data_IF_233318700652
#
_entry.id   IF_233318700652
#
_cell.length_a   1.000
_cell.length_b   1.000
_cell.length_c   1.000
_cell.angle_alpha   90.00
_cell.angle_beta   90.00
_cell.angle_gamma   90.00
#
_symmetry.space_group_name_H-M   'P 1'
#
loop_
_entity.id
_entity.type
_entity.pdbx_description
1 polymer ?
#
# COMPACT_ATOMS: atom_id res chain seq x y z
N UNK A 1 -2.22 3.68 15.44
CA UNK A 1 -2.33 1.60 15.81
C UNK A 1 -1.88 1.33 14.42
N UNK A 2 -0.60 0.98 14.28
CA UNK A 2 0.04 0.35 13.06
C UNK A 2 0.30 -0.93 13.52
N UNK A 3 -1.26 -1.58 14.16
CA UNK A 3 -1.38 -3.51 14.29
C UNK A 3 -2.42 -3.76 13.80
N UNK A 4 -2.82 -4.39 14.23
CA UNK A 4 -3.96 -5.69 13.67
C UNK A 4 -4.94 -4.67 14.90
N UNK A 5 -6.34 -4.76 14.70
CA UNK A 5 -7.57 -4.17 15.40
C UNK A 5 -7.16 -5.06 16.72
N UNK A 6 -7.36 -4.61 18.03
CA UNK A 6 -7.43 -5.06 19.65
C UNK A 6 -7.99 -6.14 19.51
N UNK A 7 -9.11 -6.66 18.74
CA UNK A 7 -10.13 -7.72 19.19
C UNK A 7 -10.01 -7.98 18.03
N UNK A 8 -9.28 -8.74 16.62
CA UNK A 8 -9.37 -9.23 15.67
C UNK A 8 -8.22 -9.95 16.22
N UNK A 9 -8.77 -11.41 15.14
CA UNK A 9 -7.88 -12.74 15.13
C UNK A 9 -7.49 -13.39 13.77
N UNK A 10 -6.57 -14.20 13.70
CA UNK A 10 -5.68 -14.42 12.33
C UNK A 10 -6.45 -15.21 12.15
N UNK A 11 -7.35 -15.19 10.72
CA UNK A 11 -8.56 -15.70 9.64
C UNK A 11 -7.97 -17.02 9.76
N UNK A 12 -6.28 -17.23 9.82
CA UNK A 12 -6.13 -18.71 9.24
C UNK A 12 -5.96 -19.58 10.56
N UNK A 13 -5.13 -19.26 11.56
CA UNK A 13 -5.14 -19.94 12.86
C UNK A 13 -6.33 -19.95 13.86
N UNK A 14 -7.09 -18.79 13.74
CA UNK A 14 -8.34 -18.15 14.67
C UNK A 14 -7.60 -17.86 15.83
N UNK A 15 -5.99 -17.89 16.20
CA UNK A 15 -5.58 -17.15 17.09
C UNK A 15 -5.24 -15.39 17.25
N UNK A 16 -4.50 -15.04 18.67
CA UNK A 16 -3.65 -13.89 18.55
C UNK A 16 -2.88 -13.77 17.35
N UNK A 17 -2.45 -12.56 16.90
CA UNK A 17 -1.26 -12.61 15.99
C UNK A 17 0.11 -12.80 16.01
N UNK A 18 0.81 -13.35 16.13
CA UNK A 18 1.82 -13.27 16.05
C UNK A 18 2.96 -12.95 14.90
N UNK A 19 3.70 -12.05 14.93
CA UNK A 19 4.30 -11.34 14.23
C UNK A 19 3.21 -10.72 13.05
N UNK A 20 2.74 -9.93 13.15
CA UNK A 20 1.61 -9.44 12.49
C UNK A 20 1.66 -8.83 11.07
N UNK A 21 1.28 -9.08 9.94
CA UNK A 21 1.54 -8.65 8.45
C UNK A 21 0.29 -7.96 7.99
N UNK A 22 0.40 -7.04 7.55
CA UNK A 22 -0.84 -6.63 6.61
C UNK A 22 -0.97 -6.49 5.20
N UNK A 23 -1.59 -7.42 4.47
CA UNK A 23 -1.94 -7.37 2.85
C UNK A 23 -2.22 -6.08 2.08
N UNK A 24 -2.27 -6.07 0.91
CA UNK A 24 -2.38 -4.95 0.33
C UNK A 24 -4.11 -4.47 0.26
N UNK A 25 -4.90 -5.54 0.73
CA UNK A 25 -6.14 -5.64 0.81
C UNK A 25 -6.67 -5.00 2.51
N UNK A 26 -5.77 -4.62 3.38
CA UNK A 26 -5.85 -4.52 4.04
C UNK A 26 -6.24 -5.46 5.39
N UNK A 27 -6.75 -6.63 5.11
CA UNK A 27 -6.57 -7.63 5.95
C UNK A 27 -5.22 -8.03 6.74
N UNK A 28 -5.21 -8.29 8.08
CA UNK A 28 -4.00 -8.82 8.92
C UNK A 28 -4.00 -10.22 9.15
N UNK A 29 -2.91 -10.71 9.08
CA UNK A 29 -2.51 -12.32 9.11
C UNK A 29 -0.98 -12.54 10.04
N UNK A 30 -0.73 -13.62 10.95
CA UNK A 30 0.45 -14.28 10.97
C UNK A 30 1.46 -14.32 9.80
N UNK A 31 2.29 -13.98 10.12
CA UNK A 31 3.62 -14.19 8.94
C UNK A 31 3.80 -15.60 8.78
N UNK A 32 3.71 -16.60 9.30
CA UNK A 32 3.72 -18.05 9.16
C UNK A 32 2.82 -18.31 8.75
N UNK A 33 1.68 -17.71 9.18
CA UNK A 33 -0.27 -18.45 8.45
C UNK A 33 -0.22 -18.12 6.78
N UNK A 34 0.26 -16.53 6.77
CA UNK A 34 -0.11 -16.54 5.51
C UNK A 34 1.20 -16.87 4.13
N UNK A 35 2.61 -17.12 4.88
CA UNK A 35 3.50 -17.83 4.27
C UNK A 35 3.24 -19.16 3.54
N UNK A 36 2.14 -19.89 5.01
CA UNK A 36 1.73 -21.61 4.76
C UNK A 36 0.58 -21.43 3.42
N UNK A 37 -0.59 -20.62 3.64
CA UNK A 37 -1.22 -20.28 2.27
C UNK A 37 -0.61 -19.75 0.74
N UNK A 38 0.73 -19.22 0.98
CA UNK A 38 1.75 -19.14 -0.24
C UNK A 38 2.18 -20.81 -0.38
N UNK A 39 2.87 -21.40 0.88
CA UNK A 39 3.40 -23.25 0.35
C UNK A 39 2.74 -23.71 0.05
N UNK A 40 1.03 -23.61 0.35
CA UNK A 40 0.06 -24.33 -0.69
C UNK A 40 -0.89 -23.95 -1.79
N UNK A 41 -0.67 -23.15 -2.42
CA UNK A 41 -0.86 -22.26 -3.59
C UNK A 41 0.32 -22.64 -4.39
N UNK A 42 0.06 -22.33 -5.77
CA UNK A 42 0.78 -22.09 -7.16
C UNK A 42 2.30 -21.31 -6.10
N UNK A 43 3.28 -21.47 -6.54
CA UNK A 43 4.65 -20.95 -6.12
C UNK A 43 4.82 -20.32 -7.58
N UNK A 44 4.30 -19.60 -8.32
CA UNK A 44 4.53 -18.90 -9.70
C UNK A 44 3.59 -18.04 -9.24
N UNK A 45 1.90 -17.81 -8.24
CA UNK A 45 1.72 -16.95 -8.51
C UNK A 45 1.19 -16.31 -6.80
N UNK A 46 0.94 -15.28 -6.69
CA UNK A 46 0.75 -14.33 -5.48
C UNK A 46 -0.79 -15.27 -5.28
N UNK A 47 -0.28 -15.63 -3.52
CA UNK A 47 -1.75 -16.12 -2.83
C UNK A 47 -2.99 -14.94 -3.20
N UNK A 48 -4.04 -16.08 -2.66
CA UNK A 48 -5.14 -15.20 -2.76
C UNK A 48 -5.63 -14.30 -1.07
N UNK A 49 -6.34 -13.70 -1.11
CA UNK A 49 -6.42 -13.01 0.57
C UNK A 49 -7.85 -14.22 0.91
N UNK A 50 -7.29 -14.67 2.07
CA UNK A 50 -8.67 -15.74 2.49
C UNK A 50 -10.07 -15.04 2.92
N UNK A 51 -9.78 -13.85 3.01
CA UNK A 51 -11.48 -13.10 3.45
C UNK A 51 -11.70 -12.18 2.56
N UNK A 52 -11.16 -11.37 1.62
CA UNK A 52 -11.71 -11.11 0.22
C UNK A 52 -11.05 -11.63 -1.38
N UNK A 53 -10.41 -12.71 -1.03
CA UNK A 53 -9.77 -13.08 -2.34
C UNK A 53 -8.93 -12.35 -3.55
N UNK A 54 -8.79 -10.85 -3.34
CA UNK A 54 -7.83 -10.47 -3.78
C UNK A 54 -6.72 -10.99 -4.23
N UNK A 55 -5.55 -10.95 -4.82
CA UNK A 55 -4.17 -11.50 -4.73
C UNK A 55 -3.58 -10.37 -4.14
N UNK A 56 -3.04 -11.09 -3.26
CA UNK A 56 -1.80 -10.46 -2.05
C UNK A 56 -0.66 -10.32 -2.99
N UNK A 57 -0.10 -8.97 -2.98
CA UNK A 57 1.04 -8.85 -3.86
C UNK A 57 2.37 -8.20 -3.10
N UNK A 58 1.83 -7.89 -1.87
CA UNK A 58 2.34 -6.99 -0.97
C UNK A 58 2.12 -7.19 0.64
N UNK A 59 2.69 -7.73 1.76
CA UNK A 59 3.05 -7.82 2.99
C UNK A 59 3.76 -6.86 3.38
N UNK A 60 2.99 -6.12 4.49
CA UNK A 60 3.96 -5.17 5.00
C UNK A 60 3.91 -5.94 6.99
N UNK A 61 4.68 -5.64 7.53
CA UNK A 61 4.93 -5.91 9.00
C UNK A 61 4.33 -4.85 9.75
N UNK A 62 3.68 -5.44 10.56
CA UNK A 62 3.12 -4.44 11.93
C UNK A 62 4.76 -3.53 12.26
N UNK A 63 4.26 -2.21 13.41
CA UNK A 63 5.44 -1.89 13.92
C UNK A 63 6.20 -2.83 15.13
N UNK A 64 5.61 -3.69 15.84
CA UNK A 64 5.45 -4.40 16.41
C UNK A 64 6.34 -5.54 16.11
N UNK A 65 6.13 -5.69 14.68
CA UNK A 65 6.96 -6.75 14.03
C UNK A 65 8.44 -6.39 13.57
N UNK A 66 8.29 -4.81 13.35
CA UNK A 66 9.64 -4.67 12.75
C UNK A 66 10.21 -4.62 13.94
N UNK A 67 9.71 -3.94 15.39
CA UNK A 67 10.73 -3.97 16.42
C UNK A 67 11.43 -5.12 16.98
N UNK A 68 10.66 -6.48 16.80
CA UNK A 68 10.52 -7.13 17.10
C UNK A 68 11.90 -8.20 16.02
N UNK A 69 12.02 -7.72 14.90
CA UNK A 69 13.45 -8.18 14.08
C UNK A 69 14.59 -8.60 14.52
N UNK A 70 14.75 -8.51 16.13
CA UNK A 70 15.83 -9.01 16.16
C UNK A 70 15.83 -10.69 17.07
N UNK A 71 14.54 -10.75 16.92
CA UNK A 71 14.55 -12.17 17.52
C UNK A 71 14.53 -12.94 16.32
N UNK A 72 15.13 -14.40 16.71
CA UNK A 72 15.81 -15.22 15.50
C UNK A 72 14.35 -15.63 14.65
N UNK A 73 13.29 -16.21 15.42
CA UNK A 73 11.89 -16.33 14.74
C UNK A 73 11.36 -15.64 13.82
N UNK A 74 11.12 -13.97 14.14
CA UNK A 74 10.56 -12.88 13.63
C UNK A 74 11.63 -12.35 12.35
N UNK A 75 12.75 -12.61 12.74
CA UNK A 75 13.58 -11.94 11.39
C UNK A 75 13.61 -13.43 10.25
N UNK A 76 13.76 -14.81 10.47
CA UNK A 76 13.27 -15.94 9.47
C UNK A 76 11.91 -15.02 9.03
N UNK A 77 10.94 -14.87 9.87
CA UNK A 77 9.57 -14.99 9.26
C UNK A 77 9.68 -13.67 8.37
N UNK A 78 10.13 -12.67 8.45
CA UNK A 78 10.29 -10.92 7.88
C UNK A 78 11.00 -11.72 6.57
N UNK A 79 12.53 -12.46 6.81
CA UNK A 79 13.29 -13.00 5.07
C UNK A 79 12.52 -13.42 4.39
N UNK A 80 11.56 -14.71 4.83
CA UNK A 80 10.86 -15.35 3.90
C UNK A 80 9.56 -14.02 3.24
N UNK A 81 9.08 -13.71 4.00
CA UNK A 81 8.00 -12.22 3.37
C UNK A 81 8.99 -11.24 2.49
N UNK A 82 10.02 -11.04 2.94
CA UNK A 82 10.78 -9.91 1.83
C UNK A 82 10.81 -10.61 0.75
N UNK A 83 11.21 -11.81 0.45
CA UNK A 83 11.29 -12.94 -0.53
C UNK A 83 10.29 -12.77 -1.44
N UNK A 84 8.85 -13.13 -0.59
CA UNK A 84 7.81 -13.13 -1.34
C UNK A 84 7.41 -11.89 -2.17
N UNK A 85 7.50 -10.40 -1.27
CA UNK A 85 7.58 -9.16 -2.16
C UNK A 85 8.25 -8.75 -2.99
N UNK A 86 9.76 -9.76 -2.74
CA UNK A 86 10.43 -9.15 -4.39
C UNK A 86 10.14 -9.84 -5.44
N UNK A 87 9.13 -11.10 -5.08
CA UNK A 87 8.69 -11.91 -6.15
C UNK A 87 7.48 -11.19 -6.93
N UNK A 88 6.42 -10.90 -6.36
CA UNK A 88 5.15 -10.30 -6.37
C UNK A 88 5.06 -9.14 -6.50
N UNK A 89 6.21 -8.13 -5.82
CA UNK A 89 5.63 -6.58 -5.53
C UNK A 89 5.54 -5.65 -6.46
N UNK A 90 6.32 -6.08 -7.82
CA UNK A 90 6.53 -5.61 -8.56
C UNK A 90 5.87 -5.68 -9.77
N UNK A 91 4.82 -6.95 -9.44
CA UNK A 91 4.05 -7.44 -10.74
C UNK A 91 3.01 -6.36 -11.43
N UNK A 92 2.93 -6.82 -12.42
CA UNK A 92 2.24 -5.24 -13.43
C UNK A 92 0.19 -6.07 -12.82
N UNK A 93 -0.01 -5.09 -11.52
CA UNK A 93 -1.31 -5.24 -11.36
C UNK A 93 -2.39 -4.36 -12.46
N UNK A 94 -3.29 -4.87 -13.10
CA UNK A 94 -4.54 -4.21 -14.17
C UNK A 94 -4.78 -2.92 -13.14
N UNK A 95 -5.41 -2.14 -14.23
CA UNK A 95 -5.80 -0.93 -13.48
C UNK A 95 -6.57 -1.10 -12.60
N UNK A 96 -7.77 -2.03 -12.58
CA UNK A 96 -8.58 -2.53 -11.69
C UNK A 96 -8.10 -2.82 -10.41
N UNK A 97 -6.94 -3.55 -10.30
CA UNK A 97 -6.56 -3.89 -8.85
C UNK A 97 -5.52 -2.55 -8.53
N UNK A 98 -5.09 -1.93 -9.60
CA UNK A 98 -4.68 -0.54 -9.15
C UNK A 98 -5.31 0.35 -8.07
N UNK A 99 -6.47 0.68 -8.98
CA UNK A 99 -8.04 1.11 -7.83
C UNK A 99 -8.12 0.47 -6.74
N UNK A 100 -8.22 -0.66 -6.27
CA UNK A 100 -9.11 -1.45 -5.54
C UNK A 100 -7.83 -1.22 -4.49
N UNK A 101 -6.21 -1.32 -4.27
CA UNK A 101 -5.37 -0.94 -3.64
C UNK A 101 -4.91 0.06 -3.51
N UNK A 102 -5.85 0.95 -4.36
CA UNK A 102 -5.40 2.81 -4.28
C UNK A 102 -5.79 3.51 -2.45
N UNK A 103 -7.21 2.60 -2.03
CA UNK A 103 -7.62 3.24 -0.65
C UNK A 103 -6.42 2.96 0.58
N UNK A 104 -6.40 1.49 0.43
CA UNK A 104 -5.00 1.23 1.85
C UNK A 104 -3.51 1.97 1.27
N UNK A 105 -3.67 2.25 -0.06
CA UNK A 105 -2.51 3.19 -0.02
C UNK A 105 -2.14 4.60 0.31
N UNK A 106 -3.38 5.29 -0.13
CA UNK A 106 -3.82 6.55 0.18
C UNK A 106 -3.99 6.72 2.00
N UNK A 107 -4.28 6.04 2.28
CA UNK A 107 -4.36 6.27 3.84
C UNK A 107 -3.57 6.02 4.57
N UNK A 108 -2.44 4.73 4.15
CA UNK A 108 -1.21 4.56 4.96
C UNK A 108 -0.12 5.47 4.69
N UNK A 109 0.01 6.20 3.24
CA UNK A 109 0.67 7.08 3.08
C UNK A 109 0.12 8.46 3.45
N UNK A 110 -1.22 8.99 4.28
CA UNK A 110 -1.10 10.09 4.72
C UNK A 110 -0.97 9.85 6.02
N UNK A 111 -1.42 8.88 6.88
CA UNK A 111 -1.06 8.44 8.13
C UNK A 111 0.99 8.86 8.68
N UNK A 112 1.26 8.40 7.27
CA UNK A 112 2.84 8.67 7.34
C UNK A 112 3.42 9.84 7.13
N UNK A 113 3.13 10.31 6.35
CA UNK A 113 3.50 11.93 5.94
C UNK A 113 2.51 12.68 7.25
N UNK A 114 1.74 12.57 7.95
CA UNK A 114 0.70 13.22 9.23
C UNK A 114 2.18 13.06 10.35
N UNK A 115 2.96 11.81 10.69
CA UNK A 115 3.34 11.66 11.29
C UNK A 115 4.81 12.01 11.51
N UNK A 116 5.32 12.79 12.55
CA UNK A 116 6.72 13.77 12.30
C UNK A 116 7.98 13.10 12.20
N UNK A 117 7.99 12.05 12.83
CA UNK A 117 8.85 11.11 13.31
C UNK A 117 9.00 10.07 12.40
N UNK A 118 8.15 9.91 11.42
CA UNK A 118 8.89 8.78 10.36
C UNK A 118 9.43 9.66 8.79
N UNK A 119 11.07 8.73 8.83
CA UNK A 119 11.50 9.00 7.52
C UNK A 119 11.00 8.64 6.09
N UNK A 120 9.41 9.36 5.66
CA UNK A 120 9.32 8.98 4.10
C UNK A 120 10.20 9.91 3.93
N UNK A 121 10.55 9.02 2.26
CA UNK A 121 12.02 9.97 1.46
C UNK A 121 11.46 11.28 0.84
N UNK A 122 12.66 11.71 1.19
CA UNK A 122 11.98 13.38 0.90
C UNK A 122 11.58 13.77 -0.57
N UNK A 123 12.12 12.89 -1.71
CA UNK A 123 11.36 13.16 -2.84
C UNK A 123 9.77 12.53 -3.02
N UNK A 124 9.56 12.06 -1.99
CA UNK A 124 7.81 11.99 -1.88
C UNK A 124 7.22 12.50 -1.45
N UNK A 125 7.59 13.38 -0.42
CA UNK A 125 7.20 14.54 0.14
C UNK A 125 7.14 16.11 -0.52
N UNK A 126 8.17 15.97 -1.38
CA UNK A 126 8.21 16.84 -2.06
C UNK A 126 7.56 16.88 -3.49
N UNK A 127 7.28 15.10 -3.84
CA UNK A 127 6.06 14.73 -4.92
C UNK A 127 4.44 15.42 -4.89
N UNK A 128 4.34 14.76 -3.75
CA UNK A 128 2.78 14.67 -3.04
C UNK A 128 2.78 15.99 -2.54
N UNK A 129 3.93 17.25 -1.86
CA UNK A 129 3.48 19.03 -2.22
C UNK A 129 3.68 19.88 -3.62
N UNK A 130 4.33 19.48 -4.14
CA UNK A 130 4.54 19.61 -5.78
C UNK A 130 2.76 19.71 -6.22
N UNK A 131 2.32 18.42 -6.21
CA UNK A 131 1.32 17.73 -6.60
C UNK A 131 -0.36 18.44 -6.25
N UNK A 132 -0.65 18.68 -4.92
CA UNK A 132 -0.73 19.33 -4.16
C UNK A 132 -0.54 20.82 -4.41
N UNK A 133 0.09 21.35 -4.40
CA UNK A 133 0.69 22.85 -4.94
C UNK A 133 -0.40 22.92 -6.54
N UNK A 134 0.11 22.16 -7.37
CA UNK A 134 -0.36 21.96 -8.51
C UNK A 134 -2.05 22.02 -8.64
N UNK A 135 -2.58 21.76 -7.87
CA UNK A 135 -4.13 21.23 -7.95
C UNK A 135 -4.87 22.54 -7.31
N UNK A 136 -3.69 22.90 -6.05
CA UNK A 136 -4.19 24.51 -5.72
C UNK A 136 -4.72 25.80 -6.70
N UNK A 137 -3.10 25.52 -7.72
CA UNK A 137 -2.74 26.70 -9.01
C UNK A 137 -3.87 26.33 -9.91
N UNK A 138 -4.13 24.78 -10.22
CA UNK A 138 -5.36 24.36 -11.49
C UNK A 138 -6.83 25.15 -10.47
N UNK A 139 -6.83 25.40 -9.26
CA UNK A 139 -8.51 25.72 -8.67
C UNK A 139 -8.34 27.39 -8.45
N UNK A 140 -7.20 27.56 -8.49
CA UNK A 140 -7.64 29.01 -8.11
C UNK A 140 -6.58 30.10 -9.62
N UNK A 141 -6.87 29.15 -10.32
CA UNK A 141 -6.22 29.84 -11.78
C UNK A 141 -7.72 30.17 -12.38
N UNK A 142 -8.11 31.51 -13.01
CA UNK A 142 -8.77 32.10 -13.71
C UNK A 142 -9.01 31.51 -15.57
N UNK A 143 -7.83 30.69 -15.74
CA UNK A 143 -7.75 30.19 -16.75
C UNK A 143 -8.12 28.40 -16.75
N UNK A 144 -9.28 28.25 -16.77
CA UNK A 144 -9.63 26.47 -16.62
C UNK A 144 -9.77 26.68 -18.43
N UNK A 145 -8.63 25.37 -18.99
CA UNK A 145 -8.98 25.76 -20.63
C UNK A 145 -10.11 25.03 -20.84
N UNK A 146 -11.20 25.18 -20.59
CA UNK A 146 -12.76 24.89 -20.74
C UNK A 146 -13.59 26.14 -19.86
N UNK A 147 -14.52 27.15 -20.49
CA UNK A 147 -14.88 27.95 -19.83
C UNK A 147 -16.40 27.17 -18.92
N UNK A 148 -16.16 27.18 -17.80
CA UNK A 148 -17.27 26.28 -16.88
C UNK A 148 -18.48 27.08 -16.69
N UNK A 149 -18.45 28.29 -17.75
CA UNK A 149 -20.47 28.82 -17.95
C UNK A 149 -20.89 27.93 -19.28
N UNK A 150 -19.74 27.08 -19.82
CA UNK A 150 -20.63 26.76 -21.27
C UNK A 150 -20.88 25.44 -21.28
N UNK A 151 -20.52 24.53 -19.91
CA UNK A 151 -20.44 23.15 -20.24
C UNK A 151 -19.78 22.46 -18.47
N UNK A 152 -20.76 22.94 -17.39
CA UNK A 152 -20.48 22.82 -16.25
C UNK A 152 -20.46 21.43 -15.80
N UNK A 153 -21.11 20.65 -16.32
CA UNK A 153 -20.58 19.06 -15.78
C UNK A 153 -19.57 18.42 -16.62
N UNK A 154 -18.83 18.80 -17.66
CA UNK A 154 -17.63 18.07 -18.27
C UNK A 154 -16.63 19.13 -17.68
N UNK A 155 -16.41 20.05 -16.90
CA UNK A 155 -15.74 20.86 -16.22
C UNK A 155 -15.34 20.22 -14.72
N UNK A 156 -16.35 19.59 -14.02
CA UNK A 156 -16.27 18.69 -12.80
C UNK A 156 -15.61 17.08 -13.26
N UNK A 157 -15.85 16.47 -14.66
CA UNK A 157 -15.29 15.64 -15.21
C UNK A 157 -14.22 15.73 -15.37
N UNK A 158 -13.27 16.61 -15.55
CA UNK A 158 -11.93 16.89 -15.74
C UNK A 158 -11.11 16.81 -14.77
N UNK A 159 -11.79 17.62 -13.94
CA UNK A 159 -10.93 17.87 -12.31
C UNK A 159 -11.10 16.22 -11.49
N UNK A 160 -12.10 15.25 -11.74
CA UNK A 160 -12.37 14.13 -11.20
C UNK A 160 -11.02 13.18 -11.99
N UNK A 161 -10.95 13.24 -13.10
CA UNK A 161 -9.96 12.72 -14.00
C UNK A 161 -8.55 13.20 -13.46
N UNK A 162 -7.93 14.18 -13.31
CA UNK A 162 -6.90 14.64 -12.77
C UNK A 162 -6.56 14.31 -11.53
N UNK A 163 -7.44 14.40 -10.44
CA UNK A 163 -7.64 13.69 -9.46
C UNK A 163 -7.29 12.15 -9.20
N UNK A 164 -8.22 11.47 -10.33
CA UNK A 164 -7.95 9.92 -10.13
C UNK A 164 -6.78 9.82 -10.80
N UNK A 165 -5.91 9.95 -11.64
CA UNK A 165 -4.70 10.39 -12.11
C UNK A 165 -3.36 10.50 -11.70
N UNK A 166 -3.62 11.49 -10.89
CA UNK A 166 -2.67 12.27 -9.41
C UNK A 166 -2.68 11.12 -8.52
N UNK A 167 -4.00 10.36 -7.37
CA UNK A 167 -4.16 8.98 -6.67
C UNK A 167 -3.33 8.36 -7.35
N UNK A 168 -3.87 8.09 -8.48
CA UNK A 168 -2.88 6.60 -9.04
C UNK A 168 -1.30 6.62 -9.28
N UNK A 169 -1.16 8.43 -9.68
CA UNK A 169 0.80 8.24 -9.53
C UNK A 169 1.43 8.19 -8.00
N UNK A 170 0.46 9.10 -7.31
CA UNK A 170 0.79 8.81 -6.19
C UNK A 170 1.14 7.47 -5.29
N UNK A 171 0.12 6.51 -5.76
CA UNK A 171 -0.26 5.34 -5.04
C UNK A 171 0.71 4.66 -5.57
N UNK A 172 0.96 4.27 -7.10
CA UNK A 172 1.80 3.90 -7.93
C UNK A 172 3.42 4.15 -6.96
N UNK A 173 3.87 4.89 -7.15
CA UNK A 173 5.16 5.83 -6.16
C UNK A 173 5.29 5.15 -4.93
N UNK A 174 3.97 5.16 -3.97
CA UNK A 174 4.13 4.90 -2.64
C UNK A 174 4.50 3.25 -2.75
N UNK A 175 3.51 2.98 -3.54
CA UNK A 175 3.53 1.13 -3.69
C UNK A 175 5.17 0.49 -3.78
N UNK A 176 5.83 1.19 -4.63
CA UNK A 176 7.18 1.38 -5.37
C UNK A 176 8.48 1.45 -4.24
N UNK A 177 7.96 2.17 -2.86
CA UNK A 177 8.74 2.14 -1.72
C UNK A 177 8.76 1.76 -1.39
N UNK A 178 7.00 1.34 -0.67
CA UNK A 178 6.66 -0.33 0.58
C UNK A 178 7.31 -1.67 -0.35
N UNK A 179 7.59 -1.48 -1.81
CA UNK A 179 8.16 -2.83 -2.36
C UNK A 179 9.94 -2.89 -2.36
N UNK A 180 9.73 -1.64 -2.18
CA UNK A 180 11.61 -1.42 -1.90
C UNK A 180 11.83 -1.80 -0.63
N UNK A 181 11.50 -0.86 0.13
CA UNK A 181 11.48 -1.20 1.76
C UNK A 181 10.97 -2.14 2.24
N UNK A 182 10.15 -3.09 2.04
CA UNK A 182 10.06 -4.57 2.37
C UNK A 182 9.75 -5.53 1.24
N UNK A 183 10.48 -5.59 0.50
CA UNK A 183 11.54 -6.73 -0.40
C UNK A 183 12.74 -7.46 -0.04
N UNK A 184 13.31 -6.26 0.89
CA UNK A 184 15.03 -6.54 1.21
C UNK A 184 15.42 -6.36 0.39
N UNK A 185 17.04 -5.86 0.71
CA UNK A 185 17.85 -5.06 -0.74
C UNK A 185 18.61 -6.17 -1.12
N UNK A 186 18.85 -6.45 -2.28
CA UNK A 186 19.92 -7.63 -3.00
C UNK A 186 21.00 -7.36 -2.58
N UNK A 187 21.70 -8.28 -1.96
CA UNK A 187 23.09 -7.96 -1.83
C UNK A 187 23.53 -9.09 -2.56
#
# INVERSE_FOLDING_TARGET
MDGPPANDCCAICHGNFHIPHQANCSHWYCGNCILEVWNHGSALQPCKCPLCRRHITLLVPSHESSEQADNPEASEVIRKIESYNRIFGSHSTGLSQRLQDLPFLIKRLFREVMDPQRSLPFVIKARVFLALLSTVIYVLSPVDIIPEALFGILGLLDDVIIALIFFLHVGTLYRAILVRRYGGSST
#
